data_IF_214026418188
#
_entry.id   IF_214026418188
#
_cell.length_a   1.000
_cell.length_b   1.000
_cell.length_c   1.000
_cell.angle_alpha   90.00
_cell.angle_beta   90.00
_cell.angle_gamma   90.00
#
_symmetry.space_group_name_H-M   'P 1'
#
loop_
_entity.id
_entity.type
_entity.pdbx_description
1 polymer ?
#
# COMPACT_ATOMS: atom_id res chain seq x y z
N UNK A 1 17.48 37.32 44.54
CA UNK A 1 17.02 35.97 43.86
C UNK A 1 16.69 36.03 42.35
N UNK A 2 17.34 35.63 41.55
CA UNK A 2 17.48 35.90 40.15
C UNK A 2 16.25 35.05 39.76
N UNK A 3 15.21 35.06 39.40
CA UNK A 3 14.08 34.42 38.39
C UNK A 3 15.00 33.89 37.07
N UNK A 4 14.72 32.52 36.92
CA UNK A 4 14.98 31.87 35.96
C UNK A 4 14.21 32.47 35.02
N UNK A 5 14.03 32.57 34.05
CA UNK A 5 13.19 32.87 32.61
C UNK A 5 12.80 31.65 32.37
N UNK A 6 12.36 30.88 32.52
CA UNK A 6 11.31 29.41 32.44
C UNK A 6 11.53 29.62 30.32
N UNK A 7 11.93 28.47 30.16
CA UNK A 7 11.77 28.14 28.18
C UNK A 7 9.82 28.45 27.99
N UNK A 8 10.24 29.42 27.45
CA UNK A 8 8.58 29.59 26.48
C UNK A 8 9.31 28.69 25.24
N UNK A 9 8.83 28.05 24.73
CA UNK A 9 8.53 26.98 24.01
C UNK A 9 8.29 28.06 22.75
N UNK A 10 8.48 28.72 22.02
CA UNK A 10 8.18 29.98 21.19
C UNK A 10 7.12 28.67 20.23
N UNK A 11 6.63 29.67 19.25
CA UNK A 11 6.17 29.38 18.25
C UNK A 11 6.97 28.83 17.22
N UNK A 12 7.64 28.54 17.11
CA UNK A 12 8.71 27.58 16.46
C UNK A 12 8.32 25.74 16.92
N UNK A 13 8.00 25.50 17.35
CA UNK A 13 7.91 24.23 18.06
C UNK A 13 6.66 24.05 17.70
N UNK A 14 5.69 24.56 17.75
CA UNK A 14 4.29 24.29 16.82
C UNK A 14 4.22 24.47 15.69
N UNK A 15 5.15 25.03 14.57
CA UNK A 15 5.29 24.87 13.30
C UNK A 15 6.13 23.50 12.78
N UNK A 16 6.62 23.01 13.65
CA UNK A 16 7.60 21.48 13.55
C UNK A 16 6.34 20.56 13.44
N UNK A 17 5.86 21.03 14.33
CA UNK A 17 4.20 19.73 14.89
C UNK A 17 3.47 19.11 13.87
N UNK A 18 3.21 20.56 12.64
CA UNK A 18 2.80 20.76 11.92
C UNK A 18 2.96 20.75 10.40
N UNK A 19 4.51 20.87 10.54
CA UNK A 19 5.14 20.83 9.18
C UNK A 19 5.49 19.05 8.78
N UNK A 20 5.49 18.08 10.05
CA UNK A 20 5.70 16.69 9.74
C UNK A 20 4.70 15.70 8.76
N UNK A 21 3.56 16.68 8.70
CA UNK A 21 2.83 15.35 8.07
C UNK A 21 2.41 16.28 6.41
N UNK A 22 2.85 17.58 6.33
CA UNK A 22 3.34 17.78 4.87
C UNK A 22 4.10 17.44 3.97
N UNK A 23 5.51 17.51 5.13
CA UNK A 23 6.96 16.82 4.67
C UNK A 23 6.76 15.03 4.49
N UNK A 24 5.87 14.50 4.60
CA UNK A 24 5.27 13.13 4.54
C UNK A 24 4.54 12.83 3.41
N UNK A 25 4.02 13.98 2.96
CA UNK A 25 2.55 14.00 2.09
C UNK A 25 3.72 14.34 0.73
N UNK A 26 4.73 14.74 0.66
CA UNK A 26 5.67 15.44 -0.01
C UNK A 26 6.29 14.51 -0.06
N UNK A 27 6.71 13.36 0.53
CA UNK A 27 7.69 12.24 0.39
C UNK A 27 6.87 11.01 -0.32
N UNK A 28 5.46 10.84 0.32
CA UNK A 28 4.77 9.74 -0.53
C UNK A 28 4.42 10.47 -1.85
N UNK A 29 4.39 11.54 -2.31
CA UNK A 29 3.96 12.04 -3.53
C UNK A 29 5.80 11.58 -4.46
N UNK A 30 6.75 11.20 -4.20
CA UNK A 30 8.06 11.09 -4.43
C UNK A 30 8.13 10.54 -4.76
N UNK A 31 8.10 9.01 -3.47
CA UNK A 31 8.02 7.53 -3.79
C UNK A 31 7.52 7.40 -4.92
N UNK A 32 6.47 7.63 -5.44
CA UNK A 32 5.62 7.31 -6.61
C UNK A 32 6.69 7.29 -7.58
N UNK A 33 7.72 7.73 -7.96
CA UNK A 33 8.19 7.38 -9.77
C UNK A 33 9.66 6.91 -8.95
N UNK A 34 10.16 6.08 -7.65
CA UNK A 34 11.34 5.72 -7.55
C UNK A 34 10.80 4.18 -8.46
N UNK A 35 12.11 3.87 -8.51
CA UNK A 35 12.74 2.38 -9.03
C UNK A 35 13.20 1.61 -8.47
N UNK A 36 12.95 0.68 -7.64
CA UNK A 36 13.86 -0.54 -7.12
C UNK A 36 15.31 -0.71 -7.82
N UNK A 37 16.14 -0.66 -7.39
CA UNK A 37 17.62 -1.14 -8.26
C UNK A 37 17.14 -2.71 -8.58
N UNK A 38 17.87 -3.72 -9.19
CA UNK A 38 17.17 -4.78 -9.67
C UNK A 38 17.86 -5.55 -8.39
N UNK A 39 19.40 -5.15 -8.14
CA UNK A 39 20.23 -5.95 -6.62
C UNK A 39 19.53 -6.10 -5.37
N UNK A 40 18.75 -5.07 -5.18
CA UNK A 40 17.64 -4.45 -4.47
C UNK A 40 16.14 -5.42 -4.29
N UNK A 41 16.25 -5.57 -5.61
CA UNK A 41 14.53 -6.75 -5.90
C UNK A 41 14.56 -7.74 -5.39
N UNK A 42 13.23 -7.78 -4.19
CA UNK A 42 13.38 -9.10 -3.58
C UNK A 42 12.44 -10.64 -4.41
N UNK A 43 13.30 -11.26 -4.19
CA UNK A 43 13.30 -12.70 -4.93
C UNK A 43 12.14 -13.72 -3.83
N UNK A 44 11.24 -14.40 -4.28
CA UNK A 44 10.40 -15.47 -4.08
C UNK A 44 10.52 -16.33 -5.34
N UNK A 45 10.80 -17.99 -4.32
CA UNK A 45 10.74 -18.73 -5.71
C UNK A 45 10.13 -19.81 -4.84
N UNK A 46 9.08 -21.04 -5.50
CA UNK A 46 8.78 -21.92 -5.02
C UNK A 46 9.75 -23.35 -4.84
N UNK A 47 10.49 -23.39 -5.69
CA UNK A 47 11.52 -24.40 -6.05
C UNK A 47 13.08 -23.73 -6.64
N UNK A 48 13.60 -24.19 -6.81
CA UNK A 48 15.37 -24.11 -7.46
C UNK A 48 15.15 -23.34 -8.52
N UNK A 49 16.16 -22.54 -8.84
CA UNK A 49 15.96 -21.72 -9.55
C UNK A 49 16.29 -22.38 -11.28
N UNK A 50 15.70 -22.35 -12.61
CA UNK A 50 16.26 -23.11 -13.67
C UNK A 50 17.02 -22.19 -14.32
N UNK A 51 17.90 -23.02 -14.89
CA UNK A 51 19.08 -22.82 -15.62
C UNK A 51 18.48 -21.84 -17.20
N UNK A 52 18.48 -21.27 -17.97
CA UNK A 52 17.34 -21.17 -18.98
C UNK A 52 18.72 -20.64 -20.25
N UNK A 53 18.56 -21.28 -21.23
CA UNK A 53 20.14 -20.75 -22.20
C UNK A 53 19.10 -19.99 -23.49
N UNK A 54 19.13 -18.39 -23.72
CA UNK A 54 18.48 -17.92 -24.81
C UNK A 54 18.48 -18.53 -26.13
N UNK A 55 19.62 -19.10 -26.45
CA UNK A 55 20.11 -19.76 -27.86
C UNK A 55 19.16 -21.42 -27.76
N UNK A 56 18.63 -21.71 -26.83
CA UNK A 56 17.81 -23.21 -26.87
C UNK A 56 16.38 -22.80 -26.25
N UNK A 57 15.79 -21.67 -25.69
CA UNK A 57 14.91 -21.14 -25.21
C UNK A 57 13.64 -21.15 -26.36
N UNK A 58 12.54 -21.59 -26.19
CA UNK A 58 11.30 -21.93 -26.66
C UNK A 58 10.00 -21.12 -26.29
N UNK A 59 9.42 -20.41 -26.70
CA UNK A 59 7.93 -19.74 -26.36
C UNK A 59 6.79 -20.63 -27.27
N UNK A 60 5.92 -21.73 -26.36
CA UNK A 60 4.56 -22.17 -27.31
C UNK A 60 4.04 -21.62 -26.74
N UNK A 61 2.83 -21.27 -27.69
CA UNK A 61 1.43 -20.51 -27.45
C UNK A 61 0.28 -21.54 -28.19
N UNK A 62 -0.31 -22.38 -27.20
CA UNK A 62 -1.44 -23.04 -28.06
C UNK A 62 -2.79 -23.10 -26.98
N UNK A 63 -3.21 -24.34 -27.24
CA UNK A 63 -4.68 -24.82 -26.73
C UNK A 63 -5.98 -24.46 -27.58
N UNK A 64 -6.67 -23.83 -27.15
CA UNK A 64 -7.83 -22.86 -27.54
C UNK A 64 -8.04 -21.76 -28.57
N UNK A 65 -6.85 -22.38 -29.55
CA UNK A 65 -6.57 -21.02 -30.50
C UNK A 65 -6.71 -21.86 -31.72
N UNK A 66 -7.39 -21.08 -32.76
CA UNK A 66 -6.89 -21.35 -34.43
C UNK A 66 -6.02 -21.69 -35.04
N UNK A 67 -4.58 -21.15 -34.50
CA UNK A 67 -3.11 -20.83 -34.65
C UNK A 67 -2.10 -20.77 -33.44
N UNK A 68 -1.45 -21.98 -32.97
CA UNK A 68 -0.53 -22.04 -32.14
C UNK A 68 0.54 -21.24 -32.79
N UNK A 69 1.36 -21.07 -31.99
CA UNK A 69 2.71 -20.10 -32.14
C UNK A 69 3.93 -20.73 -31.38
N UNK A 70 5.49 -20.56 -32.00
CA UNK A 70 6.39 -21.11 -31.63
C UNK A 70 7.35 -19.84 -31.57
N UNK A 71 8.28 -19.14 -30.69
CA UNK A 71 9.15 -18.32 -30.81
C UNK A 71 10.47 -18.81 -30.06
N UNK A 72 11.38 -18.47 -31.15
CA UNK A 72 13.16 -18.67 -30.29
C UNK A 72 12.74 -17.36 -29.48
N UNK A 73 14.47 -16.97 -29.12
CA UNK A 73 14.09 -16.04 -28.02
C UNK A 73 14.17 -14.88 -28.94
N UNK A 74 14.69 -14.93 -30.43
CA UNK A 74 15.67 -14.05 -30.82
C UNK A 74 14.01 -13.21 -31.38
N UNK A 75 13.28 -14.36 -31.84
CA UNK A 75 12.19 -13.91 -32.99
C UNK A 75 11.31 -13.03 -31.93
N UNK A 76 10.77 -13.60 -30.64
CA UNK A 76 10.41 -12.84 -29.28
C UNK A 76 10.89 -11.67 -29.15
N UNK A 77 11.99 -11.69 -28.70
CA UNK A 77 12.09 -10.28 -28.66
C UNK A 77 12.27 -9.01 -29.86
N UNK A 78 12.57 -9.50 -30.97
CA UNK A 78 11.99 -8.67 -32.12
C UNK A 78 10.59 -8.50 -32.34
N UNK A 79 9.92 -9.03 -31.22
CA UNK A 79 8.33 -8.31 -31.52
C UNK A 79 8.25 -6.83 -31.22
N UNK A 80 7.31 -6.40 -31.77
CA UNK A 80 6.64 -4.68 -31.00
C UNK A 80 6.39 -4.99 -29.36
N UNK A 81 7.07 -3.89 -28.68
CA UNK A 81 7.34 -4.35 -27.24
C UNK A 81 7.37 -2.61 -26.92
N UNK A 82 7.22 -2.59 -25.45
CA UNK A 82 6.95 -1.69 -24.94
C UNK A 82 7.41 -1.59 -23.79
N UNK A 83 7.30 -0.39 -22.72
CA UNK A 83 7.56 0.08 -21.43
C UNK A 83 6.39 0.18 -20.46
N UNK A 84 6.61 -0.48 -19.43
CA UNK A 84 5.57 -0.52 -18.18
C UNK A 84 6.00 -0.61 -16.64
N UNK A 85 5.53 0.91 -16.23
CA UNK A 85 6.01 0.42 -14.84
C UNK A 85 5.37 0.16 -14.30
N UNK A 86 5.27 -0.77 -13.02
CA UNK A 86 5.47 -2.26 -12.58
C UNK A 86 5.25 -2.72 -11.36
N UNK A 87 4.34 -2.35 -10.24
CA UNK A 87 5.18 -3.16 -9.27
C UNK A 87 4.84 -4.38 -8.89
N UNK A 88 5.84 -5.12 -8.43
CA UNK A 88 5.34 -6.29 -7.95
C UNK A 88 5.19 -6.15 -6.51
N UNK A 89 3.86 -6.61 -6.09
CA UNK A 89 3.85 -6.70 -4.50
C UNK A 89 3.40 -8.72 -4.48
N UNK A 90 4.50 -9.09 -3.35
CA UNK A 90 4.24 -10.42 -2.97
C UNK A 90 2.74 -9.80 -1.80
N UNK A 91 2.11 -11.25 -1.82
CA UNK A 91 0.90 -11.46 -0.75
C UNK A 91 1.64 -11.51 0.68
N UNK A 92 2.90 -11.93 0.77
CA UNK A 92 3.50 -11.75 1.98
C UNK A 92 4.55 -10.32 2.47
N UNK A 93 4.25 -9.16 1.49
CA UNK A 93 4.32 -7.89 1.77
C UNK A 93 5.38 -7.41 1.27
N UNK A 94 6.77 -8.14 0.51
CA UNK A 94 7.45 -7.17 -0.01
C UNK A 94 6.71 -6.93 -1.37
N UNK A 95 7.71 -6.07 -1.57
CA UNK A 95 7.13 -4.92 -2.85
C UNK A 95 8.12 -4.44 -3.51
N UNK A 96 8.20 -4.38 -5.08
CA UNK A 96 8.97 -3.72 -5.83
C UNK A 96 8.45 -3.27 -7.01
N UNK A 97 8.75 -1.95 -7.24
CA UNK A 97 8.61 -1.03 -8.61
C UNK A 97 9.72 -1.32 -9.88
N UNK A 98 9.56 -1.44 -10.93
CA UNK A 98 10.94 -1.60 -11.92
C UNK A 98 10.03 -1.11 -13.35
N UNK A 99 10.94 -0.65 -14.40
CA UNK A 99 10.53 -0.61 -15.39
C UNK A 99 10.50 -1.97 -15.83
N UNK A 100 9.29 -2.16 -16.75
CA UNK A 100 9.60 -3.59 -17.02
C UNK A 100 9.98 -3.66 -18.96
N UNK A 101 9.87 -4.46 -19.79
CA UNK A 101 9.87 -4.17 -20.70
C UNK A 101 10.11 -5.27 -21.97
N UNK A 102 8.86 -5.09 -22.83
CA UNK A 102 8.15 -6.20 -22.85
C UNK A 102 7.30 -6.36 -24.12
N UNK A 103 6.89 -7.92 -24.75
CA UNK A 103 5.77 -8.10 -25.54
C UNK A 103 4.32 -7.92 -24.97
N UNK A 104 3.61 -6.97 -25.15
CA UNK A 104 2.17 -7.07 -24.69
C UNK A 104 1.08 -8.69 -24.84
N UNK A 105 1.03 -9.39 -24.17
CA UNK A 105 0.37 -10.52 -24.07
C UNK A 105 -0.78 -10.51 -25.10
N UNK A 106 -1.69 -9.41 -25.23
CA UNK A 106 -2.78 -8.91 -26.27
C UNK A 106 -2.31 -9.19 -27.29
N UNK A 107 -1.17 -8.47 -28.11
CA UNK A 107 -0.55 -8.40 -28.92
C UNK A 107 0.06 -10.27 -29.59
N UNK A 108 0.23 -10.63 -28.50
CA UNK A 108 0.39 -12.29 -29.19
C UNK A 108 -0.46 -13.03 -29.21
N UNK A 109 -1.64 -12.92 -28.56
CA UNK A 109 -2.95 -13.27 -28.65
C UNK A 109 -3.63 -13.03 -30.05
N UNK A 110 -3.26 -12.36 -30.07
CA UNK A 110 -4.08 -11.54 -31.31
C UNK A 110 -3.66 -13.03 -32.60
N UNK A 111 -2.30 -13.26 -32.84
CA UNK A 111 -1.66 -13.08 -33.59
C UNK A 111 -1.91 -15.21 -33.06
N UNK A 112 -2.41 -15.47 -32.14
CA UNK A 112 -2.98 -16.95 -32.54
C UNK A 112 -4.62 -17.02 -32.66
N UNK A 113 -5.38 -16.55 -33.20
CA UNK A 113 -7.12 -16.26 -33.08
C UNK A 113 -7.55 -16.57 -32.32
N UNK A 114 -7.70 -16.68 -31.02
CA UNK A 114 -8.40 -16.53 -29.91
C UNK A 114 -10.05 -17.59 -30.65
N UNK A 115 -10.14 -19.03 -29.90
CA UNK A 115 -11.27 -19.67 -30.30
C UNK A 115 -12.34 -18.54 -29.23
N UNK A 116 -13.77 -18.97 -29.74
CA UNK A 116 -14.57 -18.61 -29.02
C UNK A 116 -14.74 -19.43 -27.67
N UNK A 117 -14.95 -18.64 -26.80
CA UNK A 117 -15.18 -19.41 -25.18
C UNK A 117 -13.52 -19.68 -24.72
N UNK A 118 -12.92 -18.95 -24.84
CA UNK A 118 -11.27 -18.86 -24.43
C UNK A 118 -11.58 -17.59 -22.90
N UNK A 119 -11.20 -18.54 -21.98
CA UNK A 119 -11.54 -17.94 -20.52
C UNK A 119 -10.20 -17.54 -19.66
N UNK A 120 -9.71 -18.02 -19.73
CA UNK A 120 -8.28 -18.12 -18.90
C UNK A 120 -7.16 -18.06 -19.87
N UNK A 121 -5.95 -17.85 -19.60
CA UNK A 121 -4.42 -17.51 -19.88
C UNK A 121 -3.61 -18.21 -19.01
N UNK A 122 -2.75 -19.82 -19.68
CA UNK A 122 -2.17 -20.41 -18.23
C UNK A 122 -0.76 -20.10 -18.86
N UNK A 123 -0.15 -19.62 -17.94
CA UNK A 123 1.19 -19.39 -18.23
C UNK A 123 2.37 -21.19 -17.26
N UNK A 124 2.61 -21.53 -17.88
CA UNK A 124 3.99 -22.40 -18.09
C UNK A 124 4.90 -21.99 -17.52
N UNK A 125 6.06 -22.48 -16.24
CA UNK A 125 7.19 -21.84 -15.78
C UNK A 125 8.04 -23.18 -16.15
N UNK A 126 9.23 -23.02 -16.34
CA UNK A 126 10.49 -24.08 -16.37
C UNK A 126 10.72 -24.86 -15.25
N UNK A 127 10.26 -24.07 -14.08
CA UNK A 127 10.43 -24.67 -12.76
C UNK A 127 8.33 -25.48 -12.04
N UNK A 128 8.21 -26.32 -13.10
CA UNK A 128 6.77 -26.82 -12.81
C UNK A 128 5.88 -25.55 -12.00
N UNK A 129 5.60 -24.43 -11.96
CA UNK A 129 4.94 -23.19 -11.64
C UNK A 129 3.96 -23.15 -12.72
N UNK A 130 2.65 -22.81 -12.30
CA UNK A 130 1.84 -22.10 -13.26
C UNK A 130 0.97 -21.19 -12.84
N UNK A 131 0.55 -20.31 -13.35
CA UNK A 131 -0.85 -19.67 -12.97
C UNK A 131 -1.26 -19.15 -14.16
N UNK A 132 -2.80 -18.83 -14.25
CA UNK A 132 -3.39 -17.65 -14.82
C UNK A 132 -3.75 -16.51 -14.78
N UNK A 133 -4.09 -16.08 -15.75
CA UNK A 133 -4.41 -14.79 -15.91
C UNK A 133 -6.23 -14.62 -16.93
N UNK A 134 -7.38 -14.36 -16.76
CA UNK A 134 -8.42 -14.26 -17.33
C UNK A 134 -8.10 -13.01 -18.70
N UNK A 135 -9.01 -13.80 -19.53
CA UNK A 135 -8.85 -12.88 -20.99
C UNK A 135 -8.77 -11.36 -20.64
N UNK A 136 -9.78 -10.83 -19.74
CA UNK A 136 -10.07 -9.68 -19.47
C UNK A 136 -8.95 -9.08 -19.14
N UNK A 137 -8.29 -9.96 -18.30
CA UNK A 137 -6.92 -8.87 -17.48
C UNK A 137 -5.65 -9.11 -18.36
N UNK A 138 -5.74 -10.23 -19.51
CA UNK A 138 -4.48 -9.91 -20.39
C UNK A 138 -4.81 -9.05 -21.52
N UNK A 139 -5.93 -8.80 -21.39
CA UNK A 139 -6.38 -7.74 -22.57
C UNK A 139 -6.33 -5.50 -21.67
N UNK A 140 -5.74 -5.95 -20.28
CA UNK A 140 -5.27 -4.85 -19.73
C UNK A 140 -4.12 -4.52 -20.88
N UNK A 141 -3.93 -3.37 -20.96
CA UNK A 141 -2.70 -2.95 -21.93
C UNK A 141 -1.52 -2.76 -21.29
N UNK A 142 -1.57 -3.08 -19.53
CA UNK A 142 -0.40 -3.02 -18.99
C UNK A 142 0.16 -4.32 -19.04
N UNK A 143 -0.32 -5.52 -19.44
CA UNK A 143 0.17 -6.84 -19.17
C UNK A 143 1.37 -7.52 -20.32
N UNK A 144 2.48 -7.62 -19.78
CA UNK A 144 3.41 -7.96 -20.40
C UNK A 144 4.12 -9.42 -20.46
N UNK A 145 4.65 -9.86 -21.50
CA UNK A 145 5.66 -10.97 -21.24
C UNK A 145 7.17 -9.89 -21.36
N UNK A 146 7.86 -9.70 -20.32
CA UNK A 146 9.11 -9.16 -19.93
C UNK A 146 10.31 -10.02 -20.15
N UNK A 147 11.31 -9.42 -20.94
CA UNK A 147 12.29 -10.09 -21.30
C UNK A 147 13.44 -9.23 -20.53
N UNK A 148 13.24 -7.51 -20.17
CA UNK A 148 13.96 -6.40 -19.87
C UNK A 148 13.64 -5.78 -18.16
N UNK A 149 14.42 -5.43 -17.37
CA UNK A 149 13.67 -5.00 -16.15
C UNK A 149 14.92 -3.80 -15.74
N UNK A 150 14.16 -2.46 -15.60
CA UNK A 150 14.81 -1.05 -15.30
C UNK A 150 15.96 -1.17 -16.65
N UNK A 151 15.58 -1.34 -17.73
CA UNK A 151 16.75 -0.94 -19.07
C UNK A 151 17.60 -2.21 -19.61
N UNK A 152 17.77 -3.36 -18.48
CA UNK A 152 18.63 -4.01 -18.14
C UNK A 152 17.94 -5.70 -18.99
N UNK A 153 18.62 -6.80 -18.62
CA UNK A 153 17.96 -8.14 -19.17
C UNK A 153 17.76 -8.75 -17.91
N UNK A 154 16.49 -9.49 -17.60
CA UNK A 154 16.13 -9.76 -16.40
C UNK A 154 16.98 -10.62 -15.77
N UNK A 155 17.53 -10.58 -14.52
CA UNK A 155 18.04 -11.19 -13.52
C UNK A 155 17.58 -12.72 -13.57
N UNK A 156 18.76 -13.38 -13.22
CA UNK A 156 18.23 -15.50 -13.19
C UNK A 156 16.78 -15.38 -12.41
N UNK A 157 17.17 -14.90 -11.08
CA UNK A 157 16.11 -14.64 -9.67
C UNK A 157 15.00 -14.35 -10.21
N UNK A 158 14.77 -12.86 -11.45
CA UNK A 158 13.78 -12.45 -11.53
C UNK A 158 12.77 -12.99 -12.53
N UNK A 159 13.46 -14.06 -13.36
CA UNK A 159 12.91 -14.63 -14.78
C UNK A 159 12.79 -14.85 -15.23
N UNK A 160 14.92 -15.21 -16.00
CA UNK A 160 15.34 -14.30 -17.03
C UNK A 160 15.29 -15.52 -18.03
N UNK A 161 14.56 -16.07 -18.96
CA UNK A 161 15.05 -14.79 -19.82
C UNK A 161 13.65 -13.90 -19.97
N UNK A 162 12.60 -14.52 -19.45
CA UNK A 162 10.69 -14.34 -19.64
C UNK A 162 10.00 -14.67 -18.81
N UNK A 163 9.58 -13.67 -18.30
CA UNK A 163 8.55 -13.45 -17.36
C UNK A 163 6.99 -12.75 -17.43
N UNK A 164 5.83 -13.04 -17.05
CA UNK A 164 4.82 -12.34 -16.73
C UNK A 164 4.86 -11.34 -16.00
N UNK A 165 4.57 -10.12 -16.30
CA UNK A 165 4.10 -8.39 -16.12
C UNK A 165 2.92 -8.25 -15.78
N UNK A 166 2.13 -8.45 -14.44
CA UNK A 166 0.86 -7.57 -14.78
C UNK A 166 0.09 -6.97 -13.55
N UNK A 167 0.53 -5.88 -13.98
CA UNK A 167 0.54 -4.67 -12.85
C UNK A 167 -0.42 -4.52 -12.24
N UNK A 168 -1.86 -4.98 -12.27
CA UNK A 168 -3.06 -5.00 -11.64
C UNK A 168 -3.51 -5.77 -10.66
N UNK A 169 -2.44 -7.62 -10.55
CA UNK A 169 -2.40 -8.57 -10.17
C UNK A 169 -1.09 -8.64 -9.11
N UNK A 170 -1.60 -9.61 -8.01
CA UNK A 170 -0.53 -9.90 -6.91
C UNK A 170 0.59 -10.69 -7.75
N UNK A 171 1.59 -10.75 -6.72
CA UNK A 171 3.11 -11.03 -7.52
C UNK A 171 3.03 -12.89 -7.84
N UNK A 172 2.05 -13.51 -7.31
CA UNK A 172 2.12 -15.30 -7.55
C UNK A 172 1.77 -15.73 -9.20
N UNK A 173 0.56 -14.14 -9.57
CA UNK A 173 0.41 -14.10 -10.97
C UNK A 173 1.44 -13.91 -11.64
N UNK A 174 2.45 -13.73 -11.71
CA UNK A 174 3.79 -13.21 -12.09
C UNK A 174 4.56 -13.98 -12.24
N UNK A 175 4.33 -15.23 -13.26
CA UNK A 175 5.00 -16.44 -13.47
C UNK A 175 6.25 -15.79 -14.35
N UNK A 176 7.47 -16.53 -13.70
CA UNK A 176 8.81 -16.12 -13.91
C UNK A 176 9.08 -17.22 -14.83
N UNK A 177 10.50 -17.53 -15.86
CA UNK A 177 10.82 -18.42 -16.16
C UNK A 177 9.84 -19.00 -17.37
N UNK A 178 8.66 -18.21 -18.17
CA UNK A 178 7.86 -18.57 -18.96
C UNK A 178 8.22 -19.77 -20.24
N UNK A 179 7.76 -20.94 -20.47
CA UNK A 179 8.30 -21.48 -21.58
C UNK A 179 6.81 -22.16 -22.52
N UNK A 180 5.76 -21.99 -21.38
CA UNK A 180 4.10 -22.09 -22.43
C UNK A 180 3.34 -21.23 -22.25
N UNK A 181 2.55 -21.31 -23.03
CA UNK A 181 1.02 -20.37 -22.64
C UNK A 181 0.29 -21.49 -23.30
N UNK A 182 -1.01 -21.55 -22.28
CA UNK A 182 -2.18 -22.14 -22.96
C UNK A 182 -3.32 -21.75 -23.06
N UNK A 183 -4.19 -20.95 -23.88
CA UNK A 183 -5.50 -20.65 -23.84
C UNK A 183 -6.05 -21.57 -23.10
N UNK A 184 -7.46 -21.70 -22.42
CA UNK A 184 -8.55 -22.43 -22.16
C UNK A 184 -9.65 -22.41 -22.23
N UNK A 185 -10.63 -23.13 -22.16
CA UNK A 185 -11.85 -22.54 -22.10
C UNK A 185 -13.06 -22.71 -20.78
N UNK A 186 -12.23 -23.00 -19.82
CA UNK A 186 -12.38 -23.33 -18.44
C UNK A 186 -11.56 -22.29 -17.30
N UNK A 187 -11.88 -21.95 -15.80
CA UNK A 187 -11.13 -21.34 -14.77
C UNK A 187 -10.20 -22.04 -14.68
N UNK A 188 -8.69 -21.88 -14.72
CA UNK A 188 -7.48 -22.60 -14.62
C UNK A 188 -7.03 -21.95 -13.35
N UNK A 189 -7.44 -23.46 -12.17
CA UNK A 189 -6.64 -23.32 -10.84
C UNK A 189 -5.33 -23.04 -11.02
N UNK A 190 -4.15 -22.46 -10.49
CA UNK A 190 -2.69 -22.46 -10.48
C UNK A 190 -2.39 -22.73 -8.74
N UNK A 191 -1.07 -22.66 -9.17
CA UNK A 191 -0.56 -23.96 -8.16
C UNK A 191 -1.08 -23.13 -6.53
N UNK A 192 -0.84 -21.62 -6.46
CA UNK A 192 -0.35 -21.24 -4.82
C UNK A 192 -2.65 -20.94 -4.92
N UNK A 193 -3.34 -21.19 -5.86
CA UNK A 193 -4.65 -20.82 -5.69
C UNK A 193 -5.29 -22.17 -5.26
N UNK A 194 -4.52 -23.29 -6.09
CA UNK A 194 -4.90 -24.49 -5.40
C UNK A 194 -4.80 -24.80 -3.74
N UNK A 195 -3.56 -24.16 -3.34
CA UNK A 195 -3.53 -24.11 -2.01
C UNK A 195 -4.24 -23.20 -0.94
N UNK A 196 -5.29 -22.59 -1.54
CA UNK A 196 -6.49 -22.01 -1.13
C UNK A 196 -6.30 -19.92 -0.84
N UNK A 197 -5.23 -19.77 -2.07
CA UNK A 197 -4.93 -18.51 -2.42
C UNK A 197 -5.85 -17.73 -3.17
N UNK A 198 -6.33 -16.38 -3.49
CA UNK A 198 -7.60 -16.49 -3.75
C UNK A 198 -6.99 -16.12 -5.65
N UNK A 199 -7.68 -16.17 -6.12
CA UNK A 199 -7.88 -16.74 -7.71
C UNK A 199 -8.49 -15.67 -8.53
N UNK A 200 -8.55 -14.38 -7.85
CA UNK A 200 -9.15 -13.27 -8.56
C UNK A 200 -7.24 -12.75 -8.17
N UNK A 201 -7.00 -12.69 -7.43
CA UNK A 201 -5.58 -12.16 -7.19
C UNK A 201 -5.34 -10.17 -7.45
N UNK A 202 -6.79 -9.78 -7.48
CA UNK A 202 -6.22 -8.64 -7.81
C UNK A 202 -5.69 -7.67 -6.89
N UNK A 203 -4.42 -6.62 -7.33
CA UNK A 203 -3.69 -6.01 -6.33
C UNK A 203 -4.17 -4.34 -6.26
N UNK A 204 -4.70 -4.32 -4.64
CA UNK A 204 -5.27 -2.98 -4.18
C UNK A 204 -4.51 -1.84 -4.78
N UNK A 205 -4.64 -1.18 -5.84
CA UNK A 205 -3.88 -0.02 -6.16
C UNK A 205 -3.32 1.39 -4.83
N UNK A 206 -2.17 1.75 -4.49
CA UNK A 206 -2.29 2.49 -3.67
C UNK A 206 -3.12 3.93 -3.57
N UNK A 207 -3.46 4.00 -5.38
CA UNK A 207 -4.40 5.12 -5.59
C UNK A 207 -5.84 4.86 -4.62
N UNK A 208 -6.27 3.45 -3.92
CA UNK A 208 -7.16 3.46 -3.37
C UNK A 208 -7.15 4.17 -1.67
N UNK A 209 -6.09 4.47 -0.96
CA UNK A 209 -5.53 4.57 0.53
C UNK A 209 -5.67 6.44 0.21
N UNK A 210 -5.28 7.02 -0.97
CA UNK A 210 -5.66 8.76 -1.30
C UNK A 210 -6.16 9.38 -0.11
N UNK A 211 -7.52 8.68 0.40
CA UNK A 211 -9.18 9.50 0.89
C UNK A 211 -8.21 9.05 2.32
N UNK A 212 -7.78 7.64 2.59
CA UNK A 212 -7.29 7.57 4.06
C UNK A 212 -6.26 8.04 4.20
N UNK A 213 -5.43 8.17 3.59
CA UNK A 213 -4.23 9.21 4.09
C UNK A 213 -4.35 10.71 3.91
N UNK A 214 -5.32 11.15 3.04
CA UNK A 214 -5.82 11.92 3.57
C UNK A 214 -6.81 12.69 4.83
N UNK A 215 -7.48 11.91 5.56
CA UNK A 215 -8.11 11.96 6.09
C UNK A 215 -7.66 12.03 7.44
N UNK A 216 -6.35 10.99 7.63
CA UNK A 216 -5.39 10.73 8.50
C UNK A 216 -4.39 11.98 8.90
N UNK A 217 -4.27 13.09 7.79
CA UNK A 217 -3.37 14.01 7.35
C UNK A 217 -4.26 15.22 8.41
N UNK A 218 -5.60 14.92 7.93
CA UNK A 218 -6.47 16.05 8.37
C UNK A 218 -6.63 16.08 10.01
N UNK A 219 -7.03 14.69 10.05
CA UNK A 219 -7.44 14.35 11.24
C UNK A 219 -6.15 14.23 12.26
N UNK A 220 -4.48 14.75 11.63
CA UNK A 220 -3.50 14.77 12.66
C UNK A 220 -3.31 16.10 12.82
N UNK A 221 -3.83 17.10 11.88
CA UNK A 221 -3.61 18.62 12.08
C UNK A 221 -4.63 19.08 13.27
N UNK A 222 -6.13 18.42 13.27
CA UNK A 222 -6.78 19.17 14.29
C UNK A 222 -6.67 18.34 15.47
N UNK A 223 -6.22 17.28 15.90
CA UNK A 223 -5.60 16.43 16.61
C UNK A 223 -4.42 17.61 17.24
N UNK A 224 -2.97 18.03 16.36
CA UNK A 224 -2.24 18.48 17.15
C UNK A 224 -2.47 19.93 17.57
N UNK A 225 -3.63 20.97 16.79
CA UNK A 225 -4.35 22.01 17.35
C UNK A 225 -4.93 21.57 18.85
N UNK A 226 -5.83 20.90 18.94
CA UNK A 226 -6.76 20.54 20.16
C UNK A 226 -5.54 20.07 21.23
N UNK A 227 -5.02 19.39 20.94
CA UNK A 227 -3.87 19.26 21.52
C UNK A 227 -3.08 20.63 22.52
N UNK A 228 -2.74 21.20 21.62
CA UNK A 228 -2.19 22.68 21.96
C UNK A 228 -2.92 23.40 22.68
N UNK A 229 -3.96 23.75 21.91
CA UNK A 229 -4.85 24.06 22.99
C UNK A 229 -5.44 23.95 24.33
N UNK A 230 -5.48 22.78 24.13
CA UNK A 230 -5.99 21.94 25.78
C UNK A 230 -5.04 22.10 27.12
N UNK A 231 -3.84 22.09 26.46
CA UNK A 231 -2.08 22.28 27.24
C UNK A 231 -2.46 23.87 27.70
N UNK A 232 -2.32 24.59 26.95
CA UNK A 232 -2.70 25.77 27.51
C UNK A 232 -3.69 25.92 28.87
N UNK A 233 -4.28 24.69 29.05
CA UNK A 233 -5.58 24.96 30.18
C UNK A 233 -5.22 24.04 30.89
N UNK A 234 -4.06 23.37 31.18
CA UNK A 234 -3.70 21.99 31.56
C UNK A 234 -3.41 22.97 33.10
N UNK A 235 -3.51 21.90 34.56
CA UNK A 235 -3.57 21.92 35.61
C UNK A 235 -2.05 21.43 35.83
N UNK A 236 -1.58 20.33 34.83
CA UNK A 236 -0.48 19.81 35.09
C UNK A 236 0.89 20.36 34.35
N UNK A 237 0.58 21.27 33.45
CA UNK A 237 1.99 22.21 32.90
C UNK A 237 1.85 23.72 32.49
N UNK A 238 2.59 24.29 32.56
CA UNK A 238 2.87 25.15 32.08
C UNK A 238 2.55 26.04 31.04
N UNK A 239 3.05 24.95 29.92
CA UNK A 239 3.18 25.12 28.53
C UNK A 239 2.16 25.45 27.81
N UNK A 240 2.18 26.44 26.81
CA UNK A 240 1.66 27.19 25.61
C UNK A 240 0.45 28.24 26.42
N UNK A 241 0.59 28.47 27.62
CA UNK A 241 0.05 29.45 28.24
C UNK A 241 -0.31 30.74 27.65
N UNK A 242 0.74 31.48 27.01
CA UNK A 242 1.04 32.56 26.31
C UNK A 242 0.72 32.39 24.79
N UNK A 243 -0.31 31.13 24.58
CA UNK A 243 -1.24 31.54 23.30
C UNK A 243 -2.33 32.39 22.90
N UNK A 244 -2.24 33.24 21.63
CA UNK A 244 -3.22 33.79 21.63
C UNK A 244 -4.49 34.10 21.78
N UNK A 245 -5.20 35.15 22.42
CA UNK A 245 -6.39 34.91 23.23
C UNK A 245 -7.92 34.14 22.40
N UNK A 246 -7.51 34.17 21.43
CA UNK A 246 -8.52 33.55 20.28
C UNK A 246 -8.45 32.04 20.77
N UNK A 247 -7.57 31.48 20.93
CA UNK A 247 -7.60 30.12 21.40
C UNK A 247 -8.20 29.99 22.37
N UNK A 248 -9.61 30.21 22.64
CA UNK A 248 -10.50 29.82 23.68
C UNK A 248 -11.19 29.12 23.83
N UNK A 249 -12.09 28.53 24.76
CA UNK A 249 -12.40 27.07 25.02
C UNK A 249 -13.71 26.36 23.82
N UNK A 250 -13.92 27.07 23.13
CA UNK A 250 -15.08 27.11 22.11
C UNK A 250 -13.63 26.64 20.87
N UNK A 251 -12.60 27.03 20.90
CA UNK A 251 -11.79 27.01 19.32
C UNK A 251 -11.39 25.32 19.87
N UNK A 252 -10.91 25.13 21.19
CA UNK A 252 -10.18 24.30 21.56
C UNK A 252 -11.86 22.69 21.45
N UNK A 253 -12.74 23.59 21.48
CA UNK A 253 -13.83 21.95 21.80
C UNK A 253 -13.93 22.42 20.32
N UNK A 254 -14.20 23.20 19.17
CA UNK A 254 -14.50 22.81 17.99
C UNK A 254 -12.91 21.96 16.91
N UNK A 255 -12.04 22.10 17.57
CA UNK A 255 -10.57 20.95 17.01
C UNK A 255 -11.02 19.74 17.27
N UNK A 256 -11.23 19.55 18.71
CA UNK A 256 -11.24 18.47 19.39
C UNK A 256 -12.38 17.46 18.76
N UNK A 257 -14.01 18.25 18.47
CA UNK A 257 -14.82 17.83 17.59
C UNK A 257 -14.39 17.27 16.26
N UNK A 258 -13.77 18.36 15.42
CA UNK A 258 -12.75 17.87 14.06
C UNK A 258 -12.21 16.74 14.38
N UNK A 259 -11.53 16.93 15.19
CA UNK A 259 -10.48 15.85 15.20
C UNK A 259 -10.79 14.21 15.50
N UNK A 260 -11.84 14.18 16.31
CA UNK A 260 -12.59 12.89 16.85
C UNK A 260 -13.58 12.53 15.30
N UNK A 261 -14.29 13.31 14.89
CA UNK A 261 -15.06 12.69 13.41
C UNK A 261 -13.68 12.24 12.31
N UNK A 262 -13.16 12.94 12.14
CA UNK A 262 -12.09 12.81 10.69
C UNK A 262 -10.94 11.32 11.23
N UNK A 263 -11.06 11.47 13.01
CA UNK A 263 -10.08 9.98 13.08
C UNK A 263 -10.93 9.04 13.01
N UNK A 264 -12.22 8.87 13.23
CA UNK A 264 -13.34 8.08 13.22
C UNK A 264 -13.78 7.50 11.82
N UNK A 265 -13.80 8.69 11.11
CA UNK A 265 -14.17 8.23 9.61
C UNK A 265 -12.94 7.76 8.85
N UNK A 266 -11.39 8.13 9.40
CA UNK A 266 -10.52 7.80 8.58
C UNK A 266 -10.21 5.84 9.10
N UNK A 267 -10.63 6.15 10.08
CA UNK A 267 -10.72 4.27 10.83
C UNK A 267 -11.91 3.28 10.23
N UNK A 268 -13.05 4.16 10.27
CA UNK A 268 -14.26 3.64 9.72
C UNK A 268 -14.02 2.88 7.60
N UNK A 269 -13.31 4.00 6.95
CA UNK A 269 -12.83 4.23 5.76
C UNK A 269 -11.92 2.72 5.66
N UNK A 270 -10.79 2.76 6.70
CA UNK A 270 -9.99 1.85 6.86
C UNK A 270 -10.44 0.25 7.07
N UNK A 271 -11.58 0.26 7.94
CA UNK A 271 -12.32 -0.86 8.19
C UNK A 271 -12.97 -1.32 6.79
N UNK A 272 -13.72 -0.93 6.25
CA UNK A 272 -14.58 -1.21 5.26
C UNK A 272 -13.83 -1.52 4.07
N UNK A 273 -12.59 -0.89 3.56
CA UNK A 273 -11.93 -1.37 2.64
C UNK A 273 -11.22 -2.29 3.27
N UNK A 274 -10.80 -2.55 4.55
CA UNK A 274 -10.30 -4.05 4.77
C UNK A 274 -11.43 -4.98 4.54
N UNK A 275 -12.93 -5.11 4.88
CA UNK A 275 -13.89 -5.88 4.95
C UNK A 275 -14.40 -6.29 3.40
N UNK A 276 -13.88 -5.12 2.53
CA UNK A 276 -14.57 -5.41 1.16
C UNK A 276 -13.72 -5.93 0.08
N UNK A 277 -12.16 -5.95 0.58
CA UNK A 277 -10.96 -6.03 -0.52
C UNK A 277 -10.36 -7.56 0.37
N UNK A 278 -10.97 -8.15 1.43
CA UNK A 278 -10.57 -9.12 1.93
C UNK A 278 -11.39 -9.81 2.79
N UNK A 279 -12.56 -9.80 2.27
CA UNK A 279 -13.73 -10.48 3.12
C UNK A 279 -13.90 -10.45 4.52
N UNK A 280 -12.30 -9.68 5.09
CA UNK A 280 -12.84 -9.75 7.10
C UNK A 280 -12.07 -8.71 7.22
N UNK A 281 -12.03 -8.23 8.65
CA UNK A 281 -11.28 -7.01 9.06
C UNK A 281 -9.82 -7.76 9.60
N UNK A 282 -8.66 -7.06 9.55
CA UNK A 282 -7.49 -7.56 9.52
C UNK A 282 -7.00 -6.78 10.48
N UNK A 283 -6.85 -6.44 11.35
CA UNK A 283 -6.22 -5.74 12.56
C UNK A 283 -4.23 -5.84 11.92
N UNK A 284 -3.95 -5.22 11.36
CA UNK A 284 -2.23 -5.32 11.36
C UNK A 284 -1.96 -4.32 12.37
N UNK A 285 -0.42 -4.28 13.36
CA UNK A 285 -0.45 -3.39 14.15
C UNK A 285 -0.53 -1.86 13.51
N UNK A 286 -0.75 -1.77 12.56
CA UNK A 286 -1.56 -0.14 12.46
C UNK A 286 -3.02 0.09 12.88
N UNK A 287 -3.69 -0.75 12.22
CA UNK A 287 -5.06 -0.83 12.95
C UNK A 287 -5.12 -0.87 14.45
N UNK A 288 -4.28 -2.27 14.90
CA UNK A 288 -4.82 -2.03 16.33
C UNK A 288 -4.03 -0.46 16.88
N UNK A 289 -3.02 0.21 16.46
CA UNK A 289 -2.76 1.57 16.91
C UNK A 289 -3.93 2.29 16.74
N UNK A 290 -4.67 2.63 15.61
CA UNK A 290 -5.93 3.32 15.18
C UNK A 290 -6.92 2.68 16.17
N UNK A 291 -7.29 1.91 16.37
CA UNK A 291 -8.37 1.51 17.35
C UNK A 291 -8.14 1.49 18.64
N UNK A 292 -7.00 1.11 18.86
CA UNK A 292 -6.24 2.01 20.46
C UNK A 292 -6.53 3.64 20.72
N UNK A 293 -6.17 4.70 19.42
CA UNK A 293 -6.18 5.82 19.42
C UNK A 293 -7.61 6.32 19.63
N UNK A 294 -8.68 5.63 18.85
CA UNK A 294 -9.99 5.67 19.28
C UNK A 294 -10.60 5.18 20.72
N UNK A 295 -10.20 4.09 20.79
CA UNK A 295 -10.56 4.24 22.61
C UNK A 295 -10.28 5.02 23.46
N UNK A 296 -9.37 5.50 23.50
CA UNK A 296 -8.54 6.49 24.20
C UNK A 296 -9.62 7.96 23.77
N UNK A 297 -9.67 7.75 22.86
CA UNK A 297 -10.47 9.37 22.32
C UNK A 297 -11.54 9.45 23.21
N UNK A 298 -12.26 8.51 23.14
CA UNK A 298 -14.21 8.41 23.49
C UNK A 298 -14.06 8.99 25.12
N UNK A 299 -13.25 8.63 25.78
CA UNK A 299 -13.76 8.87 27.26
C UNK A 299 -12.81 10.14 27.32
N UNK A 300 -11.98 10.94 26.48
CA UNK A 300 -11.65 12.05 25.79
C UNK A 300 -12.88 13.10 26.08
N UNK A 301 -13.50 12.47 25.02
CA UNK A 301 -14.58 13.24 24.79
C UNK A 301 -15.86 13.50 26.12
N UNK A 302 -16.20 12.24 26.38
CA UNK A 302 -17.04 12.04 27.73
C UNK A 302 -16.14 13.12 28.77
N UNK A 303 -15.14 12.93 29.02
CA UNK A 303 -14.63 13.71 30.58
C UNK A 303 -14.60 15.39 29.86
N UNK A 304 -14.14 15.84 28.71
CA UNK A 304 -14.79 16.95 28.09
C UNK A 304 -15.94 17.75 28.53
N UNK A 305 -16.76 16.83 27.83
CA UNK A 305 -18.07 17.28 27.61
C UNK A 305 -18.73 17.20 29.54
N UNK A 306 -18.37 16.05 30.36
CA UNK A 306 -18.76 16.50 31.94
C UNK A 306 -17.67 17.51 32.66
N UNK A 307 -16.66 18.28 32.28
CA UNK A 307 -16.25 19.34 32.06
C UNK A 307 -16.59 20.67 32.36
N UNK A 308 -17.86 20.65 31.35
CA UNK A 308 -17.99 21.60 30.68
C UNK A 308 -19.40 21.91 32.07
N UNK A 309 -19.72 20.70 32.70
CA UNK A 309 -21.00 20.69 33.82
C UNK A 309 -20.21 20.57 34.92
N UNK A 310 -19.08 19.51 35.73
CA UNK A 310 -18.56 19.81 36.96
C UNK A 310 -16.85 20.24 36.90
N UNK A 311 -16.57 20.87 37.81
CA UNK A 311 -15.63 22.31 38.46
C UNK A 311 -14.38 21.17 38.70
N UNK A 312 -14.38 20.16 39.12
CA UNK A 312 -13.39 19.17 39.63
C UNK A 312 -11.90 18.95 39.21
N UNK A 313 -11.41 18.98 39.87
CA UNK A 313 -9.76 18.96 39.36
C UNK A 313 -9.22 17.22 39.01
N UNK A 314 -10.00 16.19 38.89
CA UNK A 314 -9.49 14.83 39.20
C UNK A 314 -10.12 14.75 37.58
N UNK A 315 -11.53 15.20 37.32
CA UNK A 315 -11.88 14.89 35.92
C UNK A 315 -10.74 16.03 35.36
N UNK A 316 -11.19 16.68 35.35
CA UNK A 316 -9.87 17.65 34.32
C UNK A 316 -8.59 17.30 34.02
N UNK A 317 -7.73 16.05 35.48
CA UNK A 317 -6.39 15.79 35.12
C UNK A 317 -6.88 14.55 33.76
N UNK A 318 -8.01 13.95 34.26
CA UNK A 318 -8.12 12.78 33.48
C UNK A 318 -8.56 13.28 31.79
N UNK A 319 -8.96 14.09 31.62
CA UNK A 319 -9.41 14.37 30.48
C UNK A 319 -7.96 14.80 29.98
N UNK A 320 -6.96 15.36 30.49
CA UNK A 320 -5.69 15.61 29.38
C UNK A 320 -4.76 14.23 29.65
N UNK A 321 -4.97 13.47 30.10
CA UNK A 321 -4.41 12.26 30.75
C UNK A 321 -4.91 11.17 28.79
N UNK A 322 -6.20 11.20 29.12
CA UNK A 322 -7.13 10.44 27.81
C UNK A 322 -7.04 11.38 26.66
N UNK A 323 -6.77 12.10 26.05
CA UNK A 323 -6.60 12.91 24.90
C UNK A 323 -4.52 12.90 24.79
N UNK A 324 -4.03 12.98 25.77
CA UNK A 324 -2.55 12.69 25.37
C UNK A 324 -2.38 11.27 24.76
N UNK A 325 -2.60 10.24 25.52
CA UNK A 325 -2.67 8.46 25.47
C UNK A 325 -3.45 8.72 24.15
N UNK A 326 -4.32 9.09 23.43
CA UNK A 326 -4.91 8.83 22.47
C UNK A 326 -4.62 9.83 21.47
N UNK A 327 -3.62 11.10 21.39
CA UNK A 327 -2.54 11.27 20.49
C UNK A 327 -1.39 10.51 19.66
N UNK A 328 -1.08 9.94 21.17
CA UNK A 328 -0.05 9.66 20.68
C UNK A 328 0.08 7.88 20.29
N UNK A 329 -0.72 7.28 20.39
CA UNK A 329 -1.39 6.12 19.72
C UNK A 329 -1.55 6.41 18.24
N UNK A 330 -2.38 8.24 17.96
CA UNK A 330 -2.52 7.89 16.96
C UNK A 330 -1.86 8.46 15.70
N UNK A 331 -0.68 9.32 16.78
CA UNK A 331 0.55 9.82 16.19
C UNK A 331 1.89 8.49 15.80
N UNK A 332 1.36 7.38 16.31
CA UNK A 332 2.27 6.19 16.26
C UNK A 332 1.84 5.65 15.23
N UNK A 333 0.41 5.53 14.94
CA UNK A 333 -0.47 4.76 13.95
C UNK A 333 -0.08 5.19 12.49
N UNK A 334 0.17 6.81 12.51
CA UNK A 334 0.42 7.56 11.57
C UNK A 334 1.80 7.51 10.44
N UNK A 335 2.99 7.05 12.01
CA UNK A 335 4.29 6.89 11.69
C UNK A 335 4.70 5.70 11.09
N UNK A 336 3.90 4.50 11.53
CA UNK A 336 4.05 3.48 11.34
C UNK A 336 3.42 3.13 9.55
N UNK A 337 2.44 3.67 9.39
CA UNK A 337 1.94 3.88 8.14
C UNK A 337 2.61 4.66 7.29
N UNK A 338 3.58 5.44 7.48
CA UNK A 338 4.49 5.61 6.36
C UNK A 338 5.47 4.94 5.98
N UNK A 339 6.16 4.50 7.55
CA UNK A 339 7.29 3.67 7.67
C UNK A 339 6.83 2.54 6.59
N UNK A 340 5.35 2.42 6.98
CA UNK A 340 4.76 0.73 5.85
C UNK A 340 4.70 1.42 4.30
N UNK A 341 4.59 2.45 4.13
CA UNK A 341 4.16 2.97 2.88
C UNK A 341 5.90 2.75 2.27
N UNK A 342 6.89 3.76 3.13
CA UNK A 342 8.16 4.01 2.39
C UNK A 342 9.11 3.07 2.00
N UNK A 343 8.81 2.12 3.03
CA UNK A 343 9.77 0.63 2.86
C UNK A 343 9.08 -0.59 1.54
N UNK A 344 7.93 0.03 1.03
CA UNK A 344 7.05 -1.14 0.18
C UNK A 344 6.74 -2.32 0.83
N UNK A 345 7.20 -2.28 2.56
CA UNK A 345 6.67 -3.25 3.43
C UNK A 345 5.29 -3.21 3.99
N UNK A 346 4.07 -2.43 3.32
CA UNK A 346 3.02 -2.77 3.58
C UNK A 346 2.48 -4.70 3.42
N UNK A 347 3.19 -5.06 4.73
CA UNK A 347 3.15 -6.10 5.30
C UNK A 347 1.39 -6.06 6.18
N UNK A 348 0.63 -6.48 4.88
CA UNK A 348 -0.71 -7.28 5.40
C UNK A 348 -0.82 -7.99 5.78
N UNK A 349 -0.02 -8.42 7.03
CA UNK A 349 -0.22 -9.20 7.52
C UNK A 349 -0.64 -9.08 9.17
#
# INVERSE_FOLDING_TARGET
MNRIKKPSMKFTGIFILLCIPLIALTALLISRNMTTPNDDFFVITKGEIPELNTNSWTLIIDGHVNKSLTFSYSNFTSQPSKEVRGTLQCVEGPSGTAIWKGVPIKALLNMTQLKTGAVDVVFYAADDYSSSLTIEEVNDDNALLAYKMNGEPLPVEQGFPVRVVAPNQLGYKWVKWVVRIEIVNYDYIGYWESQGWSDNATRTQLTNWFLHAFLLSVAFLFGGIAMISGLKRSPVTELFHDLPKFVNKKFHITFSIAYFLTSLSAFIYWMISTILNRGAIFFTVHGILALLAIIFLIPGVITGLKKSRIRDQKTRTWHYKWNIYSFIFFTSTIILGFYLAFTGQFRFF
#
